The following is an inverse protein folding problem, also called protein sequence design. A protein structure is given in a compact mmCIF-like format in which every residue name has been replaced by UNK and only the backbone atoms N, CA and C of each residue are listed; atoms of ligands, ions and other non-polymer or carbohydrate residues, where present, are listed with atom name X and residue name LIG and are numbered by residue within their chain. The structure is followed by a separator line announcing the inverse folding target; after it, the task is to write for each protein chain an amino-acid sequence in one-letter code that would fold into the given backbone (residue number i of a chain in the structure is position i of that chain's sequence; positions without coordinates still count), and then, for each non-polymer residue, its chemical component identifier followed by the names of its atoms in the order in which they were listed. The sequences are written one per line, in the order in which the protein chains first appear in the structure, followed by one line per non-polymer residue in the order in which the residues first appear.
data_IF_436699888445
#
_entry.id   IF_436699888445
#
_cell.length_a   1.000
_cell.length_b   1.000
_cell.length_c   1.000
_cell.angle_alpha   90.00
_cell.angle_beta   90.00
_cell.angle_gamma   90.00
#
_symmetry.space_group_name_H-M   'P 1'
#
loop_
_entity.id
_entity.type
_entity.pdbx_description
1 polymer ?
#
# COMPACT_ATOMS: atom_id res chain seq x y z
N UNK A 1 -6.61 14.61 -24.58
CA UNK A 1 -6.39 13.12 -25.01
C UNK A 1 -6.96 12.58 -23.86
N UNK A 2 -8.50 12.28 -23.93
CA UNK A 2 -8.48 10.84 -23.22
C UNK A 2 -9.37 9.36 -23.49
N UNK A 3 -8.27 8.52 -23.70
CA UNK A 3 -8.92 7.44 -23.57
C UNK A 3 -8.44 6.35 -23.34
N UNK A 4 -7.96 6.03 -22.24
CA UNK A 4 -7.25 4.40 -21.67
C UNK A 4 -8.43 4.03 -20.92
N UNK A 5 -9.38 2.51 -21.30
CA UNK A 5 -9.78 1.53 -20.39
C UNK A 5 -8.72 1.81 -18.89
N UNK A 6 -8.30 2.25 -17.97
CA UNK A 6 -7.31 2.35 -17.67
C UNK A 6 -7.19 0.95 -16.59
N UNK A 7 -6.59 -0.16 -16.84
CA UNK A 7 -6.69 -1.54 -16.52
C UNK A 7 -5.97 -1.36 -14.76
N UNK A 8 -6.01 -2.18 -14.11
CA UNK A 8 -5.01 -2.65 -12.32
C UNK A 8 -4.00 -2.18 -12.88
N UNK A 9 -3.68 -3.01 -14.48
CA UNK A 9 -1.77 -3.04 -14.96
C UNK A 9 -1.41 -1.46 -14.62
N UNK A 10 -2.16 -0.91 -15.92
CA UNK A 10 -1.88 0.22 -15.84
C UNK A 10 -1.03 1.30 -14.55
N UNK A 11 -2.27 1.30 -13.82
CA UNK A 11 -2.33 1.65 -12.91
C UNK A 11 -1.42 1.00 -11.14
N UNK A 12 -1.25 0.19 -11.23
CA UNK A 12 0.08 -0.72 -10.77
C UNK A 12 1.07 -0.38 -11.24
N UNK A 13 1.60 -0.03 -12.91
CA UNK A 13 2.91 0.50 -12.80
C UNK A 13 2.98 2.09 -12.92
N UNK A 14 2.02 2.61 -13.00
CA UNK A 14 2.36 4.26 -13.06
C UNK A 14 2.69 4.04 -10.86
N UNK A 15 2.16 3.63 -10.16
CA UNK A 15 2.23 3.34 -8.54
C UNK A 15 3.70 2.81 -8.20
N UNK A 16 4.66 2.01 -9.27
CA UNK A 16 5.27 1.43 -9.25
C UNK A 16 6.84 2.45 -9.67
N UNK A 17 6.09 3.48 -10.43
CA UNK A 17 6.64 4.46 -10.83
C UNK A 17 7.09 5.92 -10.37
N UNK A 18 5.78 5.88 -8.98
CA UNK A 18 5.64 7.11 -8.41
C UNK A 18 4.92 7.93 -8.62
N UNK A 19 3.98 7.33 -10.04
CA UNK A 19 3.44 8.59 -10.89
C UNK A 19 2.48 9.52 -10.11
N UNK A 20 2.45 10.52 -9.69
CA UNK A 20 1.31 11.33 -9.37
C UNK A 20 -0.29 11.19 -9.93
N UNK A 21 -0.29 11.36 -11.60
CA UNK A 21 -1.08 10.89 -12.02
C UNK A 21 -2.34 10.01 -11.77
N UNK A 22 -1.01 8.68 -11.94
CA UNK A 22 -1.73 7.05 -11.64
C UNK A 22 -2.55 7.21 -9.73
N UNK A 23 -2.14 7.88 -8.86
CA UNK A 23 -2.45 7.60 -7.84
C UNK A 23 -3.86 8.85 -8.09
N UNK A 24 -3.85 9.96 -8.40
CA UNK A 24 -5.32 10.20 -9.00
C UNK A 24 -6.10 9.53 -9.49
N UNK A 25 -5.99 9.00 -10.44
CA UNK A 25 -6.89 8.38 -11.23
C UNK A 25 -7.48 7.05 -10.22
N UNK A 26 -6.80 6.60 -9.41
CA UNK A 26 -6.82 5.50 -8.45
C UNK A 26 -7.81 6.32 -7.57
N UNK A 27 -7.89 7.00 -7.07
CA UNK A 27 -8.54 8.02 -5.74
C UNK A 27 -9.88 8.24 -6.34
N UNK A 28 -9.68 9.03 -8.28
CA UNK A 28 -11.54 9.33 -8.74
C UNK A 28 -12.20 8.28 -8.61
N UNK A 29 -11.24 6.88 -8.85
CA UNK A 29 -12.22 6.14 -9.29
C UNK A 29 -13.04 4.67 -8.23
N UNK A 30 -13.88 4.76 -8.42
CA UNK A 30 -14.56 3.65 -6.90
C UNK A 30 -14.50 2.31 -7.16
N UNK A 31 -14.05 2.04 -8.20
CA UNK A 31 -14.07 0.43 -9.26
C UNK A 31 -12.73 0.08 -8.36
N UNK A 32 -11.81 1.59 -8.48
CA UNK A 32 -10.65 0.80 -7.85
C UNK A 32 -10.48 0.63 -6.48
N UNK A 33 -11.42 0.19 -5.86
CA UNK A 33 -11.40 -0.54 -4.50
C UNK A 33 -11.30 -2.20 -4.71
N UNK A 34 -11.99 -2.56 -5.59
CA UNK A 34 -12.11 -4.28 -6.02
C UNK A 34 -10.60 -4.31 -6.02
N UNK A 35 -9.83 -3.22 -7.13
CA UNK A 35 -8.75 -3.27 -7.75
C UNK A 35 -7.43 -3.78 -6.61
N UNK A 36 -7.39 -2.47 -5.72
CA UNK A 36 -6.71 -2.17 -4.57
C UNK A 36 -6.61 -3.78 -3.28
N UNK A 37 -7.81 -3.78 -3.24
CA UNK A 37 -7.90 -5.83 -2.78
C UNK A 37 -7.40 -6.48 -3.03
N UNK A 38 -7.65 -7.04 -4.48
CA UNK A 38 -6.52 -7.81 -5.19
C UNK A 38 -5.16 -7.57 -5.26
N UNK A 39 -4.81 -6.50 -4.98
CA UNK A 39 -3.21 -5.86 -4.91
C UNK A 39 -3.05 -6.36 -3.84
N UNK A 40 -3.51 -6.16 -2.54
CA UNK A 40 -2.96 -6.62 -1.33
C UNK A 40 -2.90 -8.36 -1.47
N UNK A 41 -4.11 -8.49 -1.69
CA UNK A 41 -4.36 -10.05 -1.92
C UNK A 41 -3.24 -10.95 -2.49
N UNK A 42 -2.76 -10.33 -3.31
CA UNK A 42 -1.75 -11.12 -4.56
C UNK A 42 -0.20 -10.25 -3.59
N UNK A 43 0.37 -9.17 -3.08
CA UNK A 43 0.54 -8.99 -2.29
C UNK A 43 1.40 -9.44 -1.50
N UNK A 44 0.28 -10.31 -0.42
CA UNK A 44 0.16 -10.93 0.36
C UNK A 44 0.24 -12.44 0.15
N UNK A 45 -0.37 -13.00 -0.75
CA UNK A 45 0.43 -14.31 -1.43
C UNK A 45 1.50 -14.43 -1.46
N UNK A 46 2.41 -13.47 -2.05
CA UNK A 46 3.56 -13.28 -2.48
C UNK A 46 4.76 -13.21 -1.29
N UNK A 47 4.35 -13.26 -0.32
CA UNK A 47 4.65 -13.36 1.45
C UNK A 47 4.78 -14.57 2.22
N UNK A 48 3.27 -14.79 2.20
CA UNK A 48 2.58 -15.76 2.72
C UNK A 48 3.54 -17.08 2.18
N UNK A 49 3.63 -17.40 0.97
CA UNK A 49 4.60 -18.55 0.55
C UNK A 49 5.75 -18.81 1.37
N UNK A 50 6.00 -17.80 1.48
CA UNK A 50 7.75 -17.70 2.09
C UNK A 50 7.11 -18.12 3.73
N UNK A 51 6.17 -18.10 4.41
CA UNK A 51 5.72 -18.56 5.73
C UNK A 51 5.76 -20.14 5.70
N UNK A 52 6.28 -20.93 7.07
CA UNK A 52 6.35 -22.00 7.55
C UNK A 52 4.94 -22.07 7.21
N UNK A 53 4.49 -23.32 7.28
CA UNK A 53 3.06 -23.53 7.41
C UNK A 53 1.67 -24.17 6.56
N UNK A 54 2.53 -24.49 5.14
CA UNK A 54 2.01 -24.91 3.75
C UNK A 54 0.85 -24.34 3.11
N UNK A 55 -0.41 -25.10 3.02
CA UNK A 55 -1.21 -24.28 2.04
C UNK A 55 -2.03 -23.41 2.86
N UNK A 56 -2.22 -24.10 4.06
CA UNK A 56 -3.57 -23.40 5.10
C UNK A 56 -3.17 -21.92 5.09
N UNK A 57 -1.86 -21.05 5.83
CA UNK A 57 -0.96 -20.65 6.32
C UNK A 57 -1.16 -19.54 4.53
N UNK A 58 -0.63 -19.97 3.53
CA UNK A 58 -0.99 -19.15 2.50
C UNK A 58 -1.86 -18.59 2.07
N UNK A 59 -3.15 -19.28 2.65
CA UNK A 59 -4.76 -18.56 2.62
C UNK A 59 -5.23 -17.87 2.97
N UNK A 60 -4.78 -18.10 4.71
CA UNK A 60 -5.40 -17.05 5.80
C UNK A 60 -4.80 -15.95 5.89
N UNK A 61 -3.18 -15.93 5.76
CA UNK A 61 -2.54 -14.95 6.03
C UNK A 61 -2.79 -13.60 5.06
N UNK A 62 -3.19 -13.93 3.75
CA UNK A 62 -3.51 -12.42 3.19
C UNK A 62 -5.09 -12.26 3.55
N UNK A 63 -5.85 -13.00 4.11
CA UNK A 63 -6.96 -12.61 4.68
C UNK A 63 -7.32 -11.33 5.93
N UNK A 64 -5.69 -11.76 6.68
CA UNK A 64 -5.44 -11.19 7.92
C UNK A 64 -5.17 -10.05 7.25
N UNK A 65 -4.10 -9.76 6.37
CA UNK A 65 -3.55 -9.02 5.32
C UNK A 65 -4.69 -7.99 4.80
N UNK A 66 -6.08 -8.26 4.81
CA UNK A 66 -7.03 -7.58 3.72
C UNK A 66 -7.47 -6.27 5.28
N UNK A 67 -7.63 -7.13 6.82
CA UNK A 67 -7.89 -6.46 7.78
C UNK A 67 -6.84 -5.60 7.77
N UNK A 68 -5.67 -5.89 8.30
CA UNK A 68 -4.87 -5.03 8.53
C UNK A 68 -4.50 -3.98 7.68
N UNK A 69 -4.93 -3.97 6.27
CA UNK A 69 -4.83 -2.75 5.44
C UNK A 69 -6.00 -1.88 5.34
N UNK A 70 -6.93 -2.18 5.80
CA UNK A 70 -8.18 -1.60 6.16
C UNK A 70 -7.74 -1.01 7.79
N UNK A 71 -7.30 -0.94 8.75
CA UNK A 71 -7.33 -0.54 9.61
C UNK A 71 -5.74 0.80 9.47
N UNK A 72 -4.53 -0.03 8.45
CA UNK A 72 -3.91 0.70 7.88
C UNK A 72 -4.27 2.09 7.60
N UNK A 73 -4.90 1.75 6.73
CA UNK A 73 -5.76 2.88 5.79
C UNK A 73 -6.53 3.89 6.62
N UNK A 74 -7.32 3.30 7.94
CA UNK A 74 -7.76 4.20 8.32
C UNK A 74 -6.74 5.10 9.51
N UNK A 75 -6.34 4.55 10.15
CA UNK A 75 -5.33 5.01 10.98
C UNK A 75 -4.16 6.16 10.09
N UNK A 76 -3.81 6.52 8.69
CA UNK A 76 -2.88 6.88 8.04
C UNK A 76 -4.01 8.29 7.97
N UNK A 77 -5.81 8.02 7.05
CA UNK A 77 -6.56 8.63 6.99
C UNK A 77 -7.06 9.55 7.98
N UNK A 78 -6.90 9.18 9.57
CA UNK A 78 -7.33 9.91 10.95
C UNK A 78 -6.08 10.57 11.07
N UNK A 79 -4.72 10.21 11.11
CA UNK A 79 -3.51 11.05 11.46
C UNK A 79 -3.39 12.34 10.48
N UNK A 80 -3.35 11.49 9.13
CA UNK A 80 -3.40 13.05 8.42
C UNK A 80 -4.68 14.07 7.99
N UNK A 81 -5.50 13.36 8.34
CA UNK A 81 -6.76 14.67 8.61
C UNK A 81 -6.84 15.53 9.66
N UNK A 82 -5.99 14.76 11.10
CA UNK A 82 -5.72 15.12 12.52
C UNK A 82 -4.81 16.62 12.16
N UNK A 83 -3.28 16.10 11.21
CA UNK A 83 -2.28 16.95 11.23
C UNK A 83 -2.84 18.45 9.86
N UNK A 84 -3.89 17.82 9.47
CA UNK A 84 -3.81 19.36 8.19
C UNK A 84 -5.33 19.56 7.66
N UNK A 85 -6.13 19.65 9.21
CA UNK A 85 -7.40 20.56 9.52
C UNK A 85 -7.47 21.84 9.26
N UNK A 86 -6.21 22.79 9.04
CA UNK A 86 -6.45 23.91 9.04
C UNK A 86 -6.26 24.98 8.45
N UNK A 87 -5.89 25.14 7.03
CA UNK A 87 -6.53 25.87 6.19
C UNK A 87 -6.84 25.92 4.51
N UNK A 88 -6.52 24.70 4.06
CA UNK A 88 -7.03 24.34 1.92
C UNK A 88 -7.10 22.75 2.30
N UNK A 89 -7.22 22.20 3.13
CA UNK A 89 -7.54 20.50 2.65
C UNK A 89 -8.71 20.10 2.40
N UNK A 90 -9.21 19.90 1.01
CA UNK A 90 -10.62 18.87 0.79
C UNK A 90 -10.77 18.20 1.30
N UNK A 91 -11.68 17.82 2.08
CA UNK A 91 -11.98 16.75 2.98
C UNK A 91 -11.44 15.27 2.30
N UNK A 92 -10.35 14.66 2.51
CA UNK A 92 -10.11 13.56 2.77
C UNK A 92 -11.24 12.97 2.93
N UNK A 93 -11.63 12.17 1.78
CA UNK A 93 -12.83 10.77 2.15
C UNK A 93 -11.85 9.52 1.98
N UNK A 94 -12.01 8.87 3.73
CA UNK A 94 -11.23 7.45 3.87
C UNK A 94 -11.28 6.74 2.47
N UNK A 95 -11.94 6.67 1.64
CA UNK A 95 -12.03 5.47 0.50
C UNK A 95 -11.20 5.88 -0.53
N UNK A 96 -11.02 7.34 -1.00
CA UNK A 96 -9.56 7.41 -1.82
C UNK A 96 -8.45 6.63 -1.18
N UNK A 97 -8.21 7.18 0.23
CA UNK A 97 -6.79 6.99 0.62
C UNK A 97 -7.04 5.40 1.13
N UNK A 98 -7.54 4.43 1.26
CA UNK A 98 -7.19 3.20 1.47
C UNK A 98 -6.71 2.64 0.38
N UNK A 99 -7.60 2.94 -1.14
CA UNK A 99 -7.34 2.84 -2.53
C UNK A 99 -5.89 3.15 -2.68
N UNK A 100 -5.35 3.96 -2.87
CA UNK A 100 -3.80 4.68 -2.77
C UNK A 100 -2.56 3.74 -1.97
N UNK A 101 -3.32 3.24 -0.80
CA UNK A 101 -2.59 2.77 0.12
C UNK A 101 -2.48 1.32 -0.37
N UNK A 102 -4.08 0.43 -0.72
CA UNK A 102 -3.77 -0.69 -1.26
C UNK A 102 -2.87 -1.24 -2.79
N UNK A 103 -3.29 -0.35 -3.76
CA UNK A 103 -2.26 -0.36 -4.58
C UNK A 103 -0.57 0.09 -4.03
N UNK A 104 -0.45 0.99 -3.38
CA UNK A 104 0.91 1.31 -2.52
C UNK A 104 1.62 -0.04 -2.48
N UNK A 105 0.84 -1.10 -1.89
CA UNK A 105 1.74 -2.62 -1.82
C UNK A 105 2.23 -3.44 -2.81
N UNK A 106 1.63 -3.07 -4.03
CA UNK A 106 2.18 -3.09 -5.65
C UNK A 106 3.64 -4.02 -5.50
N UNK A 107 5.13 -3.29 -4.87
CA UNK A 107 6.31 -3.36 -4.85
C UNK A 107 6.56 -4.88 -3.98
N UNK A 108 5.65 -5.22 -3.31
CA UNK A 108 5.76 -6.15 -2.39
C UNK A 108 5.32 -7.62 -3.51
N UNK A 109 4.52 -7.32 -4.40
CA UNK A 109 4.53 -8.60 -5.07
C UNK A 109 6.35 -8.78 -6.04
N UNK A 110 6.89 -8.19 -6.15
CA UNK A 110 8.24 -8.62 -6.50
C UNK A 110 9.15 -9.51 -5.89
N UNK A 111 8.79 -9.77 -4.28
CA UNK A 111 8.82 -11.16 -3.91
C UNK A 111 8.68 -12.29 -4.41
N UNK A 112 7.84 -12.50 -4.91
CA UNK A 112 7.40 -14.02 -5.47
C UNK A 112 8.76 -14.09 -6.43
N UNK A 113 9.44 -13.46 -6.81
CA UNK A 113 11.03 -13.81 -7.40
C UNK A 113 11.93 -14.88 -6.55
N UNK A 114 11.59 -14.04 -4.96
CA UNK A 114 12.57 -15.18 -4.24
C UNK A 114 12.27 -16.56 -4.25
N UNK A 115 10.99 -17.22 -4.58
CA UNK A 115 10.55 -18.58 -4.49
C UNK A 115 11.25 -19.26 -5.59
N UNK A 116 10.80 -18.62 -6.94
CA UNK A 116 10.47 -18.73 -8.67
C UNK A 116 11.98 -18.88 -9.23
N UNK A 117 12.85 -18.28 -8.34
CA UNK A 117 14.38 -18.08 -9.20
C UNK A 117 15.38 -18.75 -7.49
N UNK A 118 14.70 -19.05 -6.39
CA UNK A 118 15.86 -18.99 -5.33
C UNK A 118 16.48 -18.51 -5.30
N UNK A 119 16.40 -17.52 -5.30
CA UNK A 119 17.71 -16.22 -4.92
C UNK A 119 18.48 -16.70 -3.59
N UNK A 120 19.54 -16.21 -3.57
CA UNK A 120 20.42 -16.89 -1.98
C UNK A 120 19.72 -15.37 -1.09
N UNK A 121 19.91 -16.44 -0.08
CA UNK A 121 19.08 -15.52 1.26
C UNK A 121 19.67 -13.68 1.00
N UNK A 122 20.89 -13.29 0.64
CA UNK A 122 21.71 -11.88 0.91
C UNK A 122 20.51 -11.04 -0.12
N UNK A 123 20.10 -11.25 -1.43
CA UNK A 123 19.90 -10.90 -2.43
C UNK A 123 18.18 -11.17 -2.05
N UNK A 124 17.61 -12.02 -1.25
CA UNK A 124 16.03 -11.94 -0.99
C UNK A 124 15.78 -10.97 0.38
N UNK A 125 16.74 -10.84 0.87
CA UNK A 125 16.55 -9.50 2.35
C UNK A 125 16.61 -8.04 1.04
N UNK A 126 17.63 -8.44 0.23
CA UNK A 126 17.37 -6.37 -0.59
C UNK A 126 16.60 -6.24 -1.08
N UNK A 127 15.64 -7.42 -1.80
CA UNK A 127 14.46 -7.47 -2.59
C UNK A 127 13.24 -6.89 -1.19
N UNK A 128 13.09 -7.31 -0.06
CA UNK A 128 12.43 -7.04 1.10
C UNK A 128 12.46 -5.43 1.26
N UNK A 129 13.87 -5.30 1.87
CA UNK A 129 14.21 -3.74 2.27
C UNK A 129 13.67 -2.72 0.75
N UNK A 130 13.97 -2.95 -0.03
CA UNK A 130 13.81 -2.31 -1.15
C UNK A 130 12.34 -2.44 -1.36
N UNK A 131 11.72 -3.36 -1.48
CA UNK A 131 9.74 -2.85 -1.61
C UNK A 131 9.27 -2.51 -0.30
N UNK A 132 9.53 -2.73 1.15
CA UNK A 132 9.13 -2.08 2.33
C UNK A 132 9.37 -0.13 1.96
N UNK A 133 10.30 -0.37 1.30
CA UNK A 133 11.16 1.26 1.08
C UNK A 133 10.34 2.36 0.20
N UNK A 134 10.10 1.24 -0.60
CA UNK A 134 9.27 1.76 -2.38
C UNK A 134 8.04 2.22 -1.61
N UNK A 135 7.35 0.94 -0.45
CA UNK A 135 5.66 1.17 -0.27
C UNK A 135 5.29 2.31 0.96
N UNK A 136 6.97 2.94 1.52
CA UNK A 136 6.67 3.98 2.12
C UNK A 136 6.67 5.09 1.35
N UNK A 137 7.59 4.99 0.35
CA UNK A 137 7.55 6.11 -1.13
C UNK A 137 6.23 6.10 -1.67
N UNK A 138 5.47 5.19 -2.23
CA UNK A 138 4.30 4.63 -2.71
C UNK A 138 3.14 5.25 -1.93
N UNK A 139 2.92 5.13 -0.40
CA UNK A 139 1.94 5.65 0.37
C UNK A 139 2.40 7.23 0.41
N UNK A 140 3.45 8.10 0.41
CA UNK A 140 3.90 9.25 1.06
C UNK A 140 3.31 10.06 -0.31
N UNK A 141 3.88 9.39 -1.65
CA UNK A 141 2.73 10.27 -3.14
C UNK A 141 1.56 10.01 -3.25
N UNK A 142 0.88 9.05 -2.91
CA UNK A 142 -0.60 8.97 -2.55
C UNK A 142 -1.12 9.25 -1.24
N UNK A 143 -0.77 9.81 -0.45
CA UNK A 143 -1.27 10.78 0.70
C UNK A 143 -0.82 11.98 0.13
N UNK A 144 0.34 12.79 -0.49
CA UNK A 144 0.66 13.84 -0.85
C UNK A 144 -0.34 13.94 -1.74
N UNK A 145 -1.08 13.56 -2.59
CA UNK A 145 -2.23 13.60 -3.70
C UNK A 145 -3.52 13.63 -2.98
N UNK A 146 -3.62 12.16 -2.05
CA UNK A 146 -4.99 12.56 -0.65
C UNK A 146 -5.40 14.13 -0.71
N UNK A 147 -4.45 14.55 0.11
CA UNK A 147 -4.76 16.03 0.97
C UNK A 147 -4.01 17.00 0.09
N UNK A 148 -4.30 17.01 -1.29
CA UNK A 148 -4.16 18.93 -2.14
C UNK A 148 -2.10 19.29 -2.19
N UNK A 149 -1.54 18.10 -2.39
CA UNK A 149 -0.49 18.54 -2.69
C UNK A 149 -0.18 19.26 -1.84
N UNK A 150 0.62 18.55 -0.25
CA UNK A 150 1.70 19.31 0.86
C UNK A 150 2.84 19.20 0.69
N UNK A 151 3.94 19.34 1.29
CA UNK A 151 5.45 19.20 0.59
C UNK A 151 5.58 17.81 1.12
N UNK A 152 5.87 17.09 0.82
CA UNK A 152 6.72 15.77 1.01
C UNK A 152 7.19 15.32 2.55
N UNK A 153 8.84 16.13 3.01
CA UNK A 153 8.78 16.42 4.13
C UNK A 153 7.45 16.23 5.00
N UNK A 154 6.49 16.94 5.10
CA UNK A 154 5.49 16.63 5.82
C UNK A 154 4.81 15.56 5.57
N UNK A 155 4.23 15.13 4.71
CA UNK A 155 3.83 13.82 4.30
C UNK A 155 4.07 12.80 4.90
N UNK A 156 5.61 12.82 4.93
CA UNK A 156 6.61 11.54 5.05
C UNK A 156 6.14 11.75 6.36
N UNK A 157 6.76 12.47 7.16
CA UNK A 157 6.14 12.34 8.87
C UNK A 157 5.35 11.90 9.57
N UNK A 158 4.32 12.27 8.49
CA UNK A 158 2.73 11.66 8.77
C UNK A 158 2.65 10.22 8.53
N UNK A 159 2.62 9.70 7.41
CA UNK A 159 2.84 8.37 7.22
C UNK A 159 3.91 7.23 8.23
N UNK A 160 5.00 7.76 8.48
CA UNK A 160 5.65 7.84 9.21
C UNK A 160 5.43 7.56 10.92
N UNK A 161 4.70 8.64 11.49
CA UNK A 161 3.94 8.60 12.58
C UNK A 161 2.30 7.28 12.38
N UNK A 162 2.19 7.56 11.36
CA UNK A 162 0.78 6.68 11.29
C UNK A 162 1.18 5.16 11.37
N UNK A 163 1.87 5.05 10.39
CA UNK A 163 2.78 4.06 10.33
C UNK A 163 3.11 2.77 12.26
N UNK A 164 3.56 3.67 12.71
CA UNK A 164 4.19 2.93 14.29
C UNK A 164 2.90 1.97 14.59
N UNK A 165 1.31 2.88 15.31
CA UNK A 165 0.37 1.96 16.05
C UNK A 165 0.38 1.17 15.19
N UNK A 166 -0.14 1.34 13.54
CA UNK A 166 0.54 0.37 12.51
C UNK A 166 0.94 -0.99 12.72
N UNK A 167 2.52 -1.10 12.34
CA UNK A 167 3.30 -2.23 12.91
C UNK A 167 3.18 -2.33 14.35
N UNK A 168 3.06 -2.02 15.25
CA UNK A 168 2.84 -2.42 16.55
C UNK A 168 1.24 -3.21 16.76
N UNK A 169 0.37 -2.79 15.98
CA UNK A 169 -0.62 -3.85 16.07
C UNK A 169 -0.62 -5.31 14.90
N UNK A 170 -0.01 -5.08 13.91
CA UNK A 170 0.57 -6.28 12.59
C UNK A 170 0.26 -7.54 13.56
N UNK A 171 1.70 -7.86 14.76
CA UNK A 171 1.47 -9.70 14.67
C UNK A 171 -0.10 -9.71 15.65
N UNK A 172 -0.72 -9.07 16.22
CA UNK A 172 -2.03 -9.07 16.99
C UNK A 172 -3.03 -9.33 15.90
N UNK A 173 -3.16 -8.63 14.46
CA UNK A 173 -3.74 -8.70 13.40
C UNK A 173 -3.54 -9.85 12.68
N UNK A 174 -2.46 -10.18 12.44
CA UNK A 174 -2.03 -11.74 11.91
C UNK A 174 -1.74 -12.98 12.55
N UNK A 175 -2.15 -13.09 13.93
CA UNK A 175 -1.99 -13.93 14.47
C UNK A 175 -0.63 -14.54 14.91
N UNK A 176 0.08 -13.56 15.21
CA UNK A 176 2.01 -13.79 15.79
C UNK A 176 1.71 -14.45 17.18
#
# INVERSE_FOLDING_TARGET
MWNQVKTVYSRVLGVLRLDPQAFAEIHADPGATYQAVAVVFISSLAVSVQVPGGWFTTLVVPLGFIAWWVVAAFIIYWVATTFFTKEDATPTAYAPVARGIGFAMAPRILQIFLIIIELPVPFGRIIQLFSIGWIFAAMAVSTHIALGRPPYTRVTIIIALAMLPVIILEPFLLGG
#
